data_IF_303457438983
#
_entry.id   IF_303457438983
#
_cell.length_a   1.000
_cell.length_b   1.000
_cell.length_c   1.000
_cell.angle_alpha   90.00
_cell.angle_beta   90.00
_cell.angle_gamma   90.00
#
_symmetry.space_group_name_H-M   'P 1'
#
loop_
_entity.id
_entity.type
_entity.pdbx_description
1 polymer ?
#
# COMPACT_ATOMS: atom_id res chain seq x y z
N UNK A 1 -28.03 -25.55 -7.89
CA UNK A 1 -28.44 -25.10 -9.02
C UNK A 1 -27.48 -26.13 -10.21
N UNK A 2 -27.77 -26.52 -11.09
CA UNK A 2 -26.63 -27.00 -11.87
C UNK A 2 -26.22 -26.05 -13.20
N UNK A 3 -24.97 -26.10 -13.49
CA UNK A 3 -24.63 -25.19 -14.26
C UNK A 3 -24.65 -25.64 -15.63
N UNK A 4 -25.94 -24.76 -15.87
CA UNK A 4 -26.21 -24.43 -17.55
C UNK A 4 -25.16 -23.28 -18.01
N UNK A 5 -24.88 -23.99 -19.51
CA UNK A 5 -24.00 -23.13 -20.48
C UNK A 5 -24.32 -21.90 -20.80
N UNK A 6 -23.87 -20.74 -21.12
CA UNK A 6 -24.74 -19.75 -21.37
C UNK A 6 -25.25 -19.82 -22.21
N UNK A 7 -25.20 -20.39 -23.96
CA UNK A 7 -26.00 -20.92 -24.79
C UNK A 7 -27.32 -21.34 -24.24
N UNK A 8 -27.43 -22.61 -23.27
CA UNK A 8 -28.60 -22.88 -22.92
C UNK A 8 -29.28 -21.96 -21.93
N UNK A 9 -28.30 -21.03 -20.94
CA UNK A 9 -29.06 -19.93 -20.43
C UNK A 9 -29.95 -18.72 -20.76
N UNK A 10 -29.63 -18.85 -22.44
CA UNK A 10 -29.98 -17.67 -23.72
C UNK A 10 -31.21 -18.06 -23.93
N UNK A 11 -31.26 -19.44 -24.20
CA UNK A 11 -32.12 -20.17 -24.62
C UNK A 11 -33.52 -20.18 -23.64
N UNK A 12 -33.29 -20.61 -22.87
CA UNK A 12 -33.88 -20.34 -21.69
C UNK A 12 -34.76 -19.38 -21.43
N UNK A 13 -33.90 -18.10 -21.55
CA UNK A 13 -33.96 -16.83 -21.13
C UNK A 13 -35.31 -16.59 -22.23
N UNK A 14 -35.10 -16.52 -23.37
CA UNK A 14 -35.41 -16.08 -24.65
C UNK A 14 -37.07 -16.96 -24.62
N UNK A 15 -36.93 -18.40 -24.58
CA UNK A 15 -38.69 -19.29 -24.01
C UNK A 15 -39.44 -18.34 -22.74
N UNK A 16 -38.60 -18.01 -21.91
CA UNK A 16 -39.83 -16.95 -20.67
C UNK A 16 -40.29 -15.97 -21.08
N UNK A 17 -39.44 -15.05 -21.99
CA UNK A 17 -39.70 -13.76 -22.27
C UNK A 17 -40.53 -14.46 -23.55
N UNK A 18 -40.94 -14.57 -24.77
CA UNK A 18 -41.58 -15.48 -25.54
C UNK A 18 -43.02 -15.88 -24.62
N UNK A 19 -42.61 -16.50 -23.96
CA UNK A 19 -44.07 -17.12 -23.05
C UNK A 19 -44.47 -16.04 -22.37
N UNK A 20 -44.41 -14.85 -21.30
CA UNK A 20 -44.70 -13.67 -21.17
C UNK A 20 -45.30 -12.77 -21.90
N UNK A 21 -44.58 -12.63 -23.09
CA UNK A 21 -45.22 -11.72 -23.48
C UNK A 21 -46.17 -11.17 -24.07
N UNK A 22 -47.48 -11.61 -24.21
CA UNK A 22 -48.83 -11.58 -23.80
C UNK A 22 -48.50 -10.31 -22.29
N UNK A 23 -48.08 -9.87 -21.38
CA UNK A 23 -48.50 -9.57 -20.00
C UNK A 23 -46.91 -8.76 -20.18
N UNK A 24 -46.01 -9.00 -20.41
CA UNK A 24 -45.00 -8.05 -20.52
C UNK A 24 -44.71 -7.26 -21.64
N UNK A 25 -45.67 -6.98 -22.98
CA UNK A 25 -45.19 -6.20 -24.01
C UNK A 25 -44.96 -5.06 -23.72
N UNK A 26 -45.86 -4.19 -23.02
CA UNK A 26 -45.74 -2.45 -22.50
C UNK A 26 -44.86 -2.49 -21.69
N UNK A 27 -44.10 -3.06 -21.39
CA UNK A 27 -42.39 -3.22 -20.22
C UNK A 27 -41.65 -2.70 -21.18
N UNK A 28 -40.71 -1.55 -20.28
CA UNK A 28 -39.09 -1.41 -20.68
C UNK A 28 -38.58 -2.78 -20.94
N UNK A 29 -38.47 -3.73 -19.90
CA UNK A 29 -37.92 -4.80 -19.94
C UNK A 29 -38.32 -5.91 -21.04
N UNK A 30 -39.35 -5.92 -21.85
CA UNK A 30 -39.95 -6.39 -22.64
C UNK A 30 -39.24 -5.60 -24.20
N UNK A 31 -39.34 -4.51 -24.49
CA UNK A 31 -38.59 -3.78 -25.15
C UNK A 31 -37.43 -3.78 -25.41
N UNK A 32 -36.22 -3.80 -24.55
CA UNK A 32 -34.97 -4.23 -24.07
C UNK A 32 -34.86 -5.49 -24.82
N UNK A 33 -35.50 -6.54 -24.62
CA UNK A 33 -35.20 -7.95 -24.95
C UNK A 33 -35.66 -7.96 -26.53
N UNK A 34 -36.86 -7.49 -27.11
CA UNK A 34 -36.99 -7.41 -28.37
C UNK A 34 -36.34 -6.99 -29.23
N UNK A 35 -35.33 -5.88 -28.98
CA UNK A 35 -34.51 -5.37 -29.42
C UNK A 35 -33.23 -5.94 -29.12
N UNK A 36 -33.26 -6.46 -28.80
CA UNK A 36 -31.62 -7.73 -28.11
C UNK A 36 -31.69 -8.98 -29.49
N UNK A 37 -33.04 -9.12 -29.90
CA UNK A 37 -33.24 -10.28 -30.69
C UNK A 37 -33.37 -10.01 -32.43
N UNK A 38 -33.73 -9.11 -32.94
CA UNK A 38 -34.04 -8.23 -33.87
C UNK A 38 -32.82 -7.60 -34.43
N UNK A 39 -31.68 -7.02 -33.65
CA UNK A 39 -30.41 -6.70 -34.19
C UNK A 39 -29.79 -7.34 -32.77
N UNK A 40 -29.27 -8.35 -32.95
CA UNK A 40 -28.13 -9.21 -31.97
C UNK A 40 -26.72 -7.82 -31.78
N UNK A 41 -26.77 -7.04 -33.34
CA UNK A 41 -25.78 -6.32 -33.83
C UNK A 41 -26.01 -4.86 -33.24
N UNK A 42 -27.59 -4.34 -33.25
CA UNK A 42 -27.81 -3.35 -32.15
C UNK A 42 -27.23 -3.01 -30.82
N UNK A 43 -27.50 -4.25 -29.74
CA UNK A 43 -26.78 -4.52 -28.98
C UNK A 43 -25.06 -4.26 -28.78
N UNK A 44 -24.88 -4.11 -30.22
CA UNK A 44 -23.42 -3.98 -30.52
C UNK A 44 -22.75 -2.62 -30.70
N UNK A 45 -24.07 -2.14 -32.05
CA UNK A 45 -24.05 -1.04 -32.19
C UNK A 45 -24.99 0.31 -32.86
N UNK A 46 -26.06 -0.12 -31.74
CA UNK A 46 -26.60 1.40 -30.81
C UNK A 46 -25.92 1.72 -29.47
N UNK A 47 -24.73 1.02 -29.55
CA UNK A 47 -23.08 1.54 -29.27
C UNK A 47 -22.12 2.29 -29.97
N UNK A 48 -22.81 2.45 -31.08
CA UNK A 48 -21.75 3.37 -32.23
C UNK A 48 -21.91 4.42 -31.82
N UNK A 49 -20.91 5.67 -31.95
CA UNK A 49 -21.55 7.12 -31.57
C UNK A 49 -22.16 7.48 -32.52
N UNK A 50 -23.09 8.81 -32.12
CA UNK A 50 -23.02 9.51 -33.05
C UNK A 50 -22.16 9.77 -33.71
N UNK A 51 -21.59 9.76 -35.24
CA UNK A 51 -20.60 10.05 -36.08
C UNK A 51 -20.75 11.50 -36.15
N UNK A 52 -19.87 12.48 -35.41
CA UNK A 52 -20.02 13.56 -34.62
C UNK A 52 -19.38 13.82 -33.22
N UNK A 53 -18.27 14.13 -33.30
CA UNK A 53 -17.07 14.24 -32.31
C UNK A 53 -16.71 13.45 -31.14
N UNK A 54 -15.85 12.93 -31.26
CA UNK A 54 -15.66 11.74 -29.80
C UNK A 54 -15.21 13.63 -29.08
N UNK A 55 -16.33 13.54 -28.52
CA UNK A 55 -16.06 14.22 -26.99
C UNK A 55 -15.41 14.15 -25.73
N UNK A 56 -14.30 14.61 -25.14
CA UNK A 56 -13.47 13.70 -24.07
C UNK A 56 -14.62 13.04 -23.51
N UNK A 57 -15.34 13.57 -22.80
CA UNK A 57 -16.42 12.73 -22.30
C UNK A 57 -17.12 11.59 -22.46
N UNK A 58 -17.31 11.15 -23.45
CA UNK A 58 -17.51 9.54 -24.07
C UNK A 58 -16.46 8.81 -24.10
N UNK A 59 -15.07 9.41 -24.35
CA UNK A 59 -13.81 8.25 -24.00
C UNK A 59 -13.59 8.21 -22.61
N UNK A 60 -13.71 9.47 -21.78
CA UNK A 60 -13.83 8.97 -20.35
C UNK A 60 -15.20 7.80 -19.89
N UNK A 61 -15.95 8.15 -20.05
CA UNK A 61 -17.37 7.33 -19.65
C UNK A 61 -17.03 5.98 -20.36
N UNK A 62 -16.36 5.65 -21.40
CA UNK A 62 -16.05 4.44 -22.00
C UNK A 62 -14.76 3.79 -21.21
N UNK A 63 -13.99 4.40 -20.71
CA UNK A 63 -12.71 4.14 -19.98
C UNK A 63 -13.37 3.98 -18.50
N UNK A 64 -14.57 4.65 -18.46
CA UNK A 64 -14.83 3.74 -16.84
C UNK A 64 -15.61 2.39 -16.73
N UNK A 65 -16.04 2.23 -17.38
CA UNK A 65 -17.15 1.03 -17.97
C UNK A 65 -15.92 0.03 -18.34
N UNK A 66 -14.80 -0.05 -19.24
CA UNK A 66 -14.04 -0.94 -19.98
C UNK A 66 -13.11 -1.52 -18.42
N UNK A 67 -12.56 -0.37 -17.86
CA UNK A 67 -11.69 -0.77 -16.41
C UNK A 67 -12.87 -1.59 -15.50
N UNK A 68 -14.16 -1.45 -15.48
CA UNK A 68 -14.93 -2.39 -14.54
C UNK A 68 -15.19 -3.64 -15.39
N UNK A 69 -15.06 -3.77 -16.61
CA UNK A 69 -14.86 -5.67 -17.02
C UNK A 69 -13.74 -5.91 -17.37
N UNK A 70 -12.46 -5.50 -17.32
CA UNK A 70 -11.15 -5.97 -17.80
C UNK A 70 -10.58 -5.81 -16.93
N UNK A 71 -9.46 -7.05 -16.89
CA UNK A 71 -8.48 -6.71 -16.43
C UNK A 71 -6.90 -6.41 -17.06
N UNK A 72 -6.15 -6.11 -16.49
CA UNK A 72 -4.76 -5.76 -17.09
C UNK A 72 -3.99 -6.92 -17.42
N UNK A 73 -3.53 -6.53 -18.83
CA UNK A 73 -2.68 -7.58 -19.53
C UNK A 73 -1.53 -7.95 -18.60
N UNK A 74 -1.00 -7.81 -17.54
CA UNK A 74 -0.28 -7.78 -16.35
C UNK A 74 -1.02 -8.36 -15.37
N UNK A 75 -2.21 -8.84 -15.34
CA UNK A 75 -2.86 -9.55 -14.28
C UNK A 75 -2.57 -11.00 -14.38
N UNK A 76 -2.45 -11.30 -13.20
CA UNK A 76 -1.85 -12.74 -12.46
C UNK A 76 -2.87 -13.43 -11.84
N UNK A 77 -3.39 -14.23 -11.52
CA UNK A 77 -4.48 -15.49 -10.71
C UNK A 77 -3.36 -15.35 -9.62
N UNK A 78 -3.72 -16.47 -8.64
CA UNK A 78 -3.03 -17.01 -7.75
C UNK A 78 -1.97 -18.19 -7.69
N UNK A 79 -1.53 -18.08 -7.28
CA UNK A 79 -0.34 -19.08 -7.92
C UNK A 79 -0.23 -20.35 -6.85
N UNK A 80 -0.23 -21.56 -7.03
CA UNK A 80 -0.25 -22.86 -6.14
C UNK A 80 1.37 -22.80 -5.79
N UNK A 81 1.93 -22.46 -6.82
CA UNK A 81 3.82 -22.70 -6.32
C UNK A 81 3.94 -22.21 -4.38
N UNK A 82 4.31 -23.56 -4.36
CA UNK A 82 4.89 -23.36 -2.59
C UNK A 82 6.45 -22.78 -2.82
N UNK A 83 6.58 -21.38 -2.35
CA UNK A 83 7.73 -20.61 -2.33
C UNK A 83 7.85 -20.34 -0.19
N UNK A 84 9.10 -20.71 -0.59
CA UNK A 84 9.50 -20.66 1.18
C UNK A 84 11.53 -19.62 1.11
N UNK A 85 11.20 -19.13 1.83
CA UNK A 85 12.70 -18.04 1.80
C UNK A 85 13.81 -19.01 2.61
N UNK A 86 15.05 -18.96 1.37
CA UNK A 86 16.24 -19.56 1.93
C UNK A 86 16.90 -19.01 2.99
N UNK A 87 17.99 -19.36 3.70
CA UNK A 87 18.89 -18.63 4.79
C UNK A 87 19.31 -17.35 4.22
N UNK A 88 19.75 -17.49 2.95
CA UNK A 88 20.51 -16.46 2.34
C UNK A 88 19.93 -15.77 1.48
N UNK A 89 18.47 -15.49 1.65
CA UNK A 89 17.43 -14.75 0.99
C UNK A 89 17.41 -13.39 1.51
N UNK A 90 17.40 -12.59 0.54
CA UNK A 90 17.33 -11.02 1.33
C UNK A 90 15.75 -11.36 2.27
N UNK A 91 15.44 -10.59 3.59
CA UNK A 91 14.74 -9.94 4.46
C UNK A 91 13.87 -9.30 3.67
N UNK A 92 13.04 -9.05 3.18
CA UNK A 92 11.97 -8.30 2.86
C UNK A 92 10.86 -7.90 3.96
N UNK A 93 10.84 -6.70 4.36
CA UNK A 93 9.93 -6.10 5.45
C UNK A 93 8.98 -5.02 5.17
N UNK A 94 7.44 -5.48 5.06
CA UNK A 94 6.75 -4.37 4.14
C UNK A 94 6.39 -3.85 5.27
N UNK A 95 5.96 -2.27 5.01
CA UNK A 95 5.72 -1.19 6.10
C UNK A 95 3.72 -1.41 5.78
N UNK A 96 2.89 -1.69 7.14
CA UNK A 96 1.50 -1.87 7.54
C UNK A 96 0.99 -1.39 8.01
N UNK A 97 -0.21 -0.90 7.61
CA UNK A 97 -1.14 0.47 7.64
C UNK A 97 -2.19 -0.07 8.78
N UNK A 98 -2.49 0.40 10.01
CA UNK A 98 -3.06 -0.48 10.76
C UNK A 98 -5.06 0.05 10.65
N UNK A 99 -5.16 1.02 9.73
CA UNK A 99 -6.44 2.01 9.68
C UNK A 99 -7.37 1.25 8.46
N UNK A 100 -7.79 -0.37 8.49
CA UNK A 100 -8.59 -0.53 8.15
C UNK A 100 -9.67 -0.87 8.84
N UNK A 101 -9.85 -0.69 9.99
CA UNK A 101 -11.17 -0.72 11.15
C UNK A 101 -11.74 0.85 11.91
N UNK A 102 -12.47 1.03 11.74
CA UNK A 102 -13.31 1.87 13.02
C UNK A 102 -12.70 1.76 14.43
N UNK A 103 -12.51 3.33 14.93
CA UNK A 103 -11.84 3.69 15.94
C UNK A 103 -13.06 4.53 16.24
N UNK A 104 -13.48 4.91 17.77
CA UNK A 104 -14.22 5.87 18.18
C UNK A 104 -13.68 7.15 18.04
N UNK A 105 -12.39 7.78 17.81
CA UNK A 105 -11.90 8.97 17.40
C UNK A 105 -12.09 9.16 16.00
N UNK A 106 -11.99 8.29 15.09
CA UNK A 106 -12.14 8.75 13.45
C UNK A 106 -13.60 8.29 13.13
N UNK A 107 -14.45 7.82 13.76
CA UNK A 107 -15.76 8.35 14.03
C UNK A 107 -16.15 9.59 14.10
N UNK A 108 -15.91 9.90 15.14
CA UNK A 108 -16.10 11.58 15.69
C UNK A 108 -15.48 12.59 14.40
N UNK A 109 -14.28 11.98 13.94
CA UNK A 109 -13.51 13.06 13.22
C UNK A 109 -13.93 13.36 11.90
N UNK A 110 -14.20 11.97 11.56
CA UNK A 110 -14.91 11.94 10.09
C UNK A 110 -15.87 11.22 9.39
N UNK A 111 -16.82 11.22 10.29
CA UNK A 111 -17.90 10.62 10.60
C UNK A 111 -17.93 8.92 10.63
N UNK A 112 -18.96 8.49 11.20
CA UNK A 112 -19.20 6.87 11.52
C UNK A 112 -19.08 5.89 10.81
N UNK A 113 -18.27 4.99 10.98
CA UNK A 113 -17.69 3.91 10.21
C UNK A 113 -16.65 4.55 9.17
N UNK A 114 -15.70 5.33 9.72
CA UNK A 114 -14.95 5.63 8.86
C UNK A 114 -13.55 4.71 8.90
N UNK A 115 -13.21 4.11 7.90
CA UNK A 115 -11.73 3.49 7.67
C UNK A 115 -11.12 4.12 6.59
N UNK A 116 -9.80 3.59 6.07
CA UNK A 116 -9.20 4.13 4.91
C UNK A 116 -10.25 3.69 3.74
N UNK A 117 -10.70 2.47 3.92
CA UNK A 117 -12.07 2.00 2.47
C UNK A 117 -12.47 3.17 2.22
N UNK A 118 -13.39 4.38 2.69
CA UNK A 118 -13.54 5.17 2.98
C UNK A 118 -13.41 6.28 1.47
N UNK A 119 -11.71 6.75 1.67
CA UNK A 119 -11.12 7.51 0.80
C UNK A 119 -10.65 6.81 -0.49
N UNK A 120 -10.55 5.47 -0.16
CA UNK A 120 -9.93 4.19 -1.22
C UNK A 120 -11.71 4.74 -2.54
N UNK A 121 -12.84 4.15 -2.02
CA UNK A 121 -13.57 4.02 -2.79
C UNK A 121 -14.60 4.91 -3.20
N UNK A 122 -14.04 6.43 -2.71
CA UNK A 122 -14.58 7.96 -3.35
C UNK A 122 -13.47 8.16 -4.78
N UNK A 123 -12.17 7.45 -4.37
CA UNK A 123 -11.38 8.20 -5.36
C UNK A 123 -12.07 7.85 -7.18
N UNK A 124 -11.44 8.75 -7.30
CA UNK A 124 -12.00 9.06 -9.20
C UNK A 124 -10.75 9.62 -10.26
N UNK A 125 -11.21 8.82 -11.54
CA UNK A 125 -10.11 9.45 -12.76
C UNK A 125 -9.92 11.05 -12.85
N UNK A 126 -8.75 11.54 -12.64
CA UNK A 126 -8.68 13.06 -12.90
C UNK A 126 -7.94 12.62 -14.29
N UNK A 127 -7.54 12.31 -14.81
CA UNK A 127 -7.81 12.04 -16.22
C UNK A 127 -7.59 10.52 -16.98
N UNK A 128 -7.79 10.39 -18.43
CA UNK A 128 -8.09 9.21 -19.27
C UNK A 128 -7.28 8.16 -19.19
N UNK A 129 -7.56 6.93 -18.70
CA UNK A 129 -6.56 5.48 -18.42
C UNK A 129 -6.32 5.98 -16.56
N UNK A 130 -6.24 7.11 -16.16
CA UNK A 130 -5.96 6.92 -14.75
C UNK A 130 -6.17 5.70 -13.98
N UNK A 131 -6.10 5.08 -13.20
CA UNK A 131 -6.36 3.86 -12.57
C UNK A 131 -6.68 4.48 -10.82
N UNK A 132 -8.18 4.85 -11.26
CA UNK A 132 -8.59 5.08 -9.82
C UNK A 132 -10.02 4.84 -10.30
N UNK A 133 -10.71 4.21 -8.60
CA UNK A 133 -9.96 3.95 -7.44
C UNK A 133 -9.32 2.39 -7.27
N UNK A 134 -7.95 2.04 -6.94
CA UNK A 134 -7.72 1.02 -6.53
C UNK A 134 -8.60 0.29 -5.63
N UNK A 135 -8.78 -0.92 -6.10
CA UNK A 135 -10.02 -1.59 -5.57
C UNK A 135 -9.70 -3.11 -5.24
N UNK A 136 -9.81 -3.56 -4.26
CA UNK A 136 -9.22 -4.92 -3.55
C UNK A 136 -10.16 -6.36 -4.45
N UNK A 137 -9.39 -7.26 -4.54
CA UNK A 137 -9.52 -8.62 -5.34
C UNK A 137 -9.55 -9.38 -4.17
N UNK A 138 -8.82 -10.35 -3.75
CA UNK A 138 -9.81 -11.82 -2.75
C UNK A 138 -9.81 -11.24 -1.19
N UNK A 139 -9.29 -9.86 -0.62
CA UNK A 139 -9.50 -9.87 0.68
C UNK A 139 -10.50 -8.88 1.00
N UNK A 140 -11.29 -8.25 -0.45
CA UNK A 140 -12.40 -7.24 -0.79
C UNK A 140 -12.26 -6.59 0.21
N UNK A 141 -12.98 -5.19 1.14
CA UNK A 141 -12.85 -4.49 1.71
C UNK A 141 -12.79 -4.92 3.52
N UNK A 142 -11.70 -5.48 3.57
CA UNK A 142 -11.69 -6.13 4.81
C UNK A 142 -12.14 -5.02 6.53
N UNK A 143 -12.15 -5.80 7.63
CA UNK A 143 -11.78 -5.23 8.76
C UNK A 143 -11.14 -6.03 9.78
N UNK A 144 -9.66 -5.27 9.93
CA UNK A 144 -8.59 -5.42 10.62
C UNK A 144 -9.12 -5.84 11.78
N UNK A 145 -10.19 -6.11 12.50
CA UNK A 145 -10.31 -6.59 13.98
C UNK A 145 -10.73 -8.06 13.57
N UNK A 146 -10.94 -8.24 12.00
CA UNK A 146 -11.29 -9.94 11.65
C UNK A 146 -9.51 -10.44 11.87
N UNK A 147 -9.55 -12.15 12.95
CA UNK A 147 -8.45 -12.43 12.95
C UNK A 147 -8.09 -13.52 11.00
N UNK A 148 -8.89 -13.44 10.30
CA UNK A 148 -9.43 -14.42 9.52
C UNK A 148 -8.24 -13.47 8.20
N UNK A 149 -8.81 -12.01 8.65
CA UNK A 149 -7.78 -10.92 7.38
C UNK A 149 -6.26 -11.35 7.73
N UNK A 150 -5.79 -11.20 9.26
CA UNK A 150 -4.31 -10.73 9.15
C UNK A 150 -4.02 -12.54 8.71
N UNK A 151 -4.35 -13.15 8.63
CA UNK A 151 -3.87 -14.76 8.92
C UNK A 151 -3.90 -15.14 7.14
N UNK A 152 -4.78 -14.44 6.54
CA UNK A 152 -4.83 -14.59 4.99
C UNK A 152 -3.77 -13.94 4.53
N UNK A 153 -3.38 -12.77 5.22
CA UNK A 153 -2.37 -11.49 4.58
C UNK A 153 -1.41 -12.41 5.04
N UNK A 154 -0.96 -12.68 6.14
CA UNK A 154 0.30 -13.85 6.66
C UNK A 154 0.38 -14.77 5.50
N UNK A 155 -0.49 -15.59 5.41
CA UNK A 155 0.14 -16.54 4.33
C UNK A 155 0.27 -16.00 3.07
N UNK A 156 -0.30 -15.07 2.32
CA UNK A 156 0.36 -14.17 1.19
C UNK A 156 1.81 -13.75 1.34
N UNK A 157 1.56 -13.01 2.12
CA UNK A 157 2.90 -12.16 2.81
C UNK A 157 3.95 -13.66 2.42
N UNK A 158 3.34 -14.48 3.10
CA UNK A 158 5.02 -15.92 3.35
C UNK A 158 5.02 -16.85 1.69
N UNK A 159 3.48 -16.75 0.93
CA UNK A 159 3.54 -17.64 -0.70
C UNK A 159 4.62 -16.58 -1.42
N UNK A 160 4.44 -15.18 -0.75
CA UNK A 160 5.27 -14.21 -2.04
C UNK A 160 6.88 -13.75 -1.55
N UNK A 161 7.21 -13.88 -0.93
CA UNK A 161 8.73 -13.93 0.02
C UNK A 161 8.87 -12.57 0.62
N UNK A 162 7.71 -12.04 1.28
CA UNK A 162 7.53 -10.88 2.55
C UNK A 162 7.73 -11.77 4.04
N UNK A 163 9.02 -11.43 4.46
CA UNK A 163 9.84 -11.93 5.79
C UNK A 163 8.84 -11.38 6.80
N UNK A 164 8.42 -10.22 6.75
CA UNK A 164 8.02 -9.39 7.70
C UNK A 164 7.04 -8.31 8.03
N UNK A 165 6.43 -7.81 8.54
CA UNK A 165 5.69 -6.69 8.71
C UNK A 165 6.19 -5.43 9.58
N UNK A 166 6.33 -3.95 9.55
CA UNK A 166 6.58 -3.05 9.73
C UNK A 166 5.51 -1.99 10.50
N UNK A 167 4.69 -2.33 11.17
CA UNK A 167 3.33 -1.90 11.26
C UNK A 167 3.60 -0.22 11.97
N UNK A 168 2.77 0.43 11.50
CA UNK A 168 2.57 2.04 11.73
C UNK A 168 1.68 2.01 12.94
N UNK A 169 2.77 2.55 14.31
CA UNK A 169 2.32 2.71 15.34
C UNK A 169 2.12 3.99 15.78
N UNK A 170 0.97 4.12 16.55
CA UNK A 170 0.09 5.45 16.81
C UNK A 170 0.41 5.64 18.41
N UNK A 171 1.20 6.75 19.07
CA UNK A 171 0.96 6.78 20.24
C UNK A 171 1.36 8.23 20.23
N UNK A 172 0.76 8.78 21.22
CA UNK A 172 0.27 9.75 21.44
C UNK A 172 0.08 10.09 23.09
N UNK A 173 1.35 10.32 23.79
CA UNK A 173 1.61 11.02 25.30
C UNK A 173 0.53 10.03 25.95
N UNK A 174 0.74 8.53 26.17
CA UNK A 174 0.32 7.61 26.98
C UNK A 174 -1.62 7.08 26.28
N UNK A 175 -2.15 8.30 24.94
CA UNK A 175 -2.79 7.38 23.94
C UNK A 175 -2.82 6.68 23.10
N UNK A 176 -3.13 5.38 23.06
CA UNK A 176 -3.06 4.43 21.50
C UNK A 176 -4.04 4.53 20.67
N UNK A 177 -3.74 4.79 19.71
CA UNK A 177 -5.14 4.43 18.29
C UNK A 177 -4.45 3.64 17.36
N UNK A 178 -5.37 3.05 16.62
CA UNK A 178 -5.40 1.88 15.69
C UNK A 178 -4.27 0.45 16.15
N UNK A 179 -3.99 0.13 17.32
CA UNK A 179 -3.45 -0.64 18.07
C UNK A 179 -3.60 -2.43 18.06
N UNK A 180 -5.12 -2.43 17.57
CA UNK A 180 -5.85 -3.58 17.44
C UNK A 180 -5.36 -4.60 16.44
N UNK A 181 -4.76 -4.02 15.26
CA UNK A 181 -3.96 -5.40 15.02
C UNK A 181 -3.03 -5.80 15.24
N UNK A 182 -2.24 -5.04 16.09
CA UNK A 182 -0.72 -5.65 16.18
C UNK A 182 -1.17 -5.89 17.53
N UNK A 183 -1.89 -5.81 18.89
CA UNK A 183 -2.34 -5.92 19.70
C UNK A 183 -2.72 -7.27 19.51
N UNK A 184 -3.55 -7.88 18.40
CA UNK A 184 -4.31 -9.03 17.82
C UNK A 184 -2.80 -9.79 17.69
N UNK A 185 -2.48 -9.52 16.57
CA UNK A 185 -0.69 -10.18 16.55
C UNK A 185 -0.02 -10.98 17.47
N UNK A 186 0.01 -9.80 18.89
CA UNK A 186 0.83 -10.22 19.61
C UNK A 186 0.11 -11.52 20.75
N UNK A 187 -1.34 -10.78 20.54
CA UNK A 187 -2.06 -12.43 21.63
C UNK A 187 -1.99 -13.55 21.46
N UNK A 188 -2.20 -13.78 19.42
CA UNK A 188 -2.34 -15.03 18.83
C UNK A 188 -1.10 -15.59 18.67
N UNK A 189 -0.29 -16.36 18.53
CA UNK A 189 0.96 -17.16 18.00
C UNK A 189 0.83 -18.09 16.68
N UNK A 190 -0.80 -17.79 16.78
CA UNK A 190 -1.21 -18.23 15.06
C UNK A 190 -0.61 -17.68 14.05
N UNK A 191 -0.44 -16.12 14.27
CA UNK A 191 -0.53 -14.97 13.22
C UNK A 191 0.73 -15.16 13.22
N UNK A 192 1.83 -16.22 12.88
CA UNK A 192 3.14 -16.12 13.21
C UNK A 192 3.58 -15.34 11.71
N UNK A 193 4.41 -13.63 12.15
CA UNK A 193 5.04 -13.07 11.19
C UNK A 193 5.68 -12.08 11.88
N UNK A 194 7.37 -12.67 11.39
CA UNK A 194 8.11 -11.71 11.87
C UNK A 194 7.89 -10.07 11.78
N UNK A 195 7.75 -9.11 13.07
CA UNK A 195 7.31 -7.93 12.79
C UNK A 195 8.03 -6.74 13.67
N UNK A 196 8.06 -5.39 13.17
CA UNK A 196 8.77 -4.71 14.01
C UNK A 196 7.43 -3.48 13.94
N UNK A 197 7.93 -1.98 14.81
CA UNK A 197 7.37 -0.96 14.67
C UNK A 197 7.82 0.06 14.33
N UNK A 198 6.82 0.60 13.48
CA UNK A 198 7.39 2.13 12.68
C UNK A 198 6.46 3.54 13.59
N UNK A 199 7.07 4.47 14.90
CA UNK A 199 6.60 5.20 15.21
C UNK A 199 5.63 6.20 14.68
N UNK A 200 4.62 6.41 14.24
CA UNK A 200 4.37 7.74 13.35
C UNK A 200 3.99 8.99 14.49
N UNK A 201 5.16 9.21 14.59
CA UNK A 201 5.48 10.42 15.52
C UNK A 201 5.09 11.90 14.96
N UNK A 202 4.36 12.40 14.45
CA UNK A 202 3.64 13.53 13.92
C UNK A 202 2.08 14.14 14.56
N UNK A 203 1.84 14.82 14.35
CA UNK A 203 0.50 15.12 15.17
C UNK A 203 -0.52 14.88 14.42
N UNK A 204 -1.54 14.15 14.75
CA UNK A 204 -3.00 14.05 13.82
C UNK A 204 -3.77 15.14 13.51
N UNK A 205 -3.63 15.62 12.25
CA UNK A 205 -4.42 16.92 11.68
C UNK A 205 -5.22 16.77 10.70
N UNK A 206 -6.70 17.46 10.46
CA UNK A 206 -7.12 17.70 9.77
C UNK A 206 -6.57 17.70 8.34
N UNK A 207 -6.06 17.32 7.87
CA UNK A 207 -5.22 17.22 6.01
C UNK A 207 -5.82 16.86 4.97
N UNK A 208 -7.35 15.91 5.39
CA UNK A 208 -8.11 15.41 3.72
C UNK A 208 -9.03 16.84 4.09
N UNK A 209 -10.04 17.54 4.38
CA UNK A 209 -11.13 18.58 4.56
C UNK A 209 -10.50 19.80 4.00
N UNK A 210 -9.67 20.27 3.52
CA UNK A 210 -9.32 21.48 3.44
C UNK A 210 -9.48 22.45 4.75
N UNK A 211 -9.35 21.54 5.89
CA UNK A 211 -8.95 22.39 7.05
C UNK A 211 -7.56 22.54 7.30
N UNK A 212 -6.91 23.15 6.97
CA UNK A 212 -5.29 22.37 6.88
C UNK A 212 -4.59 22.62 8.33
N UNK A 213 -5.43 23.40 9.07
CA UNK A 213 -4.85 23.63 10.41
C UNK A 213 -5.25 22.71 12.23
N UNK A 214 -6.29 22.20 11.72
CA UNK A 214 -7.40 21.37 13.06
C UNK A 214 -6.11 20.52 13.56
N UNK A 215 -5.65 20.38 14.60
CA UNK A 215 -4.97 19.08 15.23
C UNK A 215 -5.80 17.84 16.18
N UNK A 216 -6.00 17.25 15.59
CA UNK A 216 -7.05 16.04 16.11
C UNK A 216 -6.59 15.66 17.30
N UNK A 217 -5.14 14.97 17.37
CA UNK A 217 -4.17 14.86 18.32
C UNK A 217 -3.30 14.97 18.50
N UNK A 218 -2.24 15.47 19.64
CA UNK A 218 -0.85 16.13 19.63
C UNK A 218 -0.13 15.04 20.04
N UNK A 219 1.31 14.78 19.29
CA UNK A 219 2.04 14.21 20.32
C UNK A 219 3.08 15.32 21.19
N UNK A 220 2.88 14.74 22.21
CA UNK A 220 3.57 15.13 23.73
C UNK A 220 4.98 14.85 23.66
N UNK A 221 6.22 15.83 23.99
CA UNK A 221 7.72 15.06 23.66
C UNK A 221 8.11 15.63 24.93
N UNK A 222 7.53 15.68 26.18
CA UNK A 222 8.29 15.26 27.49
C UNK A 222 8.87 14.24 27.86
N UNK A 223 10.45 14.81 28.86
CA UNK A 223 11.03 13.60 29.11
C UNK A 223 10.03 12.26 29.74
N UNK A 224 9.22 12.85 30.37
CA UNK A 224 8.18 11.21 31.54
C UNK A 224 7.52 10.86 29.74
N UNK A 225 6.81 11.51 28.88
CA UNK A 225 6.12 11.04 27.93
C UNK A 225 7.29 9.94 27.11
N UNK A 226 7.98 10.62 27.05
CA UNK A 226 9.46 9.61 26.34
C UNK A 226 10.05 8.37 26.67
N UNK A 227 9.55 8.88 28.71
CA UNK A 227 9.79 7.29 29.44
C UNK A 227 8.64 6.42 29.27
N UNK A 228 7.60 6.88 29.14
CA UNK A 228 6.16 6.23 29.14
C UNK A 228 6.01 5.32 27.65
N UNK A 229 6.55 6.03 26.71
CA UNK A 229 6.56 5.83 25.19
C UNK A 229 7.29 4.31 25.22
N UNK A 230 8.71 4.36 25.82
CA UNK A 230 9.52 3.35 25.79
C UNK A 230 9.42 2.16 26.73
N UNK A 231 8.75 2.52 27.62
CA UNK A 231 7.64 1.32 28.49
C UNK A 231 6.83 0.90 27.84
N UNK A 232 6.24 1.72 27.39
CA UNK A 232 4.80 0.42 26.83
C UNK A 232 5.45 -0.05 25.76
N UNK A 233 6.25 0.55 24.27
CA UNK A 233 6.91 -0.35 23.41
C UNK A 233 7.56 -1.34 23.63
N UNK A 234 8.53 -1.43 24.28
CA UNK A 234 8.98 -2.77 25.13
C UNK A 234 8.39 -3.95 25.82
N UNK A 235 6.84 -3.99 25.68
CA UNK A 235 6.00 -4.70 25.89
C UNK A 235 6.20 -5.93 24.74
N UNK A 236 6.41 -5.17 23.41
CA UNK A 236 6.49 -5.87 21.63
C UNK A 236 7.68 -6.34 21.82
N UNK A 237 8.87 -5.98 22.41
CA UNK A 237 9.93 -6.44 22.22
C UNK A 237 10.10 -7.96 22.80
N UNK A 238 9.57 -8.48 23.50
CA UNK A 238 9.74 -9.59 24.71
C UNK A 238 8.67 -10.70 23.69
N UNK A 239 8.22 -10.07 22.42
CA UNK A 239 7.35 -11.34 21.75
C UNK A 239 8.77 -11.92 20.64
N UNK A 240 9.02 -12.86 20.30
CA UNK A 240 9.94 -14.04 19.77
C UNK A 240 9.91 -13.62 18.38
N UNK A 241 8.67 -13.26 18.00
CA UNK A 241 8.81 -12.63 16.32
C UNK A 241 9.28 -11.31 16.16
N UNK A 242 9.37 -10.40 17.23
CA UNK A 242 9.91 -9.40 17.23
C UNK A 242 11.32 -9.12 16.15
N UNK A 243 11.19 -8.47 15.43
CA UNK A 243 12.58 -8.47 14.50
C UNK A 243 13.81 -7.49 15.32
N UNK A 244 14.92 -8.62 14.94
CA UNK A 244 15.81 -7.94 16.15
C UNK A 244 17.39 -7.84 14.62
N UNK A 245 18.21 -7.02 15.43
CA UNK A 245 19.82 -6.97 14.49
C UNK A 245 20.74 -7.18 15.91
N UNK A 246 21.34 -8.33 15.57
CA UNK A 246 22.49 -8.14 16.28
C UNK A 246 21.72 -8.19 17.84
N UNK A 247 20.69 -9.42 18.51
CA UNK A 247 19.73 -9.04 19.17
C UNK A 247 19.26 -8.00 20.16
N UNK A 248 19.52 -6.92 19.29
CA UNK A 248 18.51 -5.38 20.01
C UNK A 248 17.46 -5.59 18.92
N UNK A 249 16.54 -5.52 19.56
CA UNK A 249 14.90 -4.85 18.95
C UNK A 249 14.81 -3.76 17.54
N UNK A 250 14.17 -3.84 16.67
CA UNK A 250 14.26 -2.61 15.73
C UNK A 250 13.27 -1.63 16.06
N UNK A 251 13.68 -0.65 16.21
CA UNK A 251 12.57 0.79 16.37
C UNK A 251 12.67 1.72 15.32
N UNK A 252 11.40 2.11 14.58
CA UNK A 252 11.84 3.10 13.51
C UNK A 252 11.01 4.26 14.22
N UNK A 253 11.35 5.28 14.19
CA UNK A 253 10.99 6.83 13.97
C UNK A 253 10.76 7.23 13.23
N UNK A 254 9.59 7.89 12.65
CA UNK A 254 9.23 8.56 11.78
C UNK A 254 10.05 10.34 11.80
N UNK A 255 9.84 10.68 12.22
CA UNK A 255 10.32 11.47 12.41
C UNK A 255 11.02 12.46 13.49
N UNK A 256 12.49 11.98 13.61
CA UNK A 256 13.03 11.89 14.94
C UNK A 256 13.56 13.61 15.30
N UNK A 257 13.48 14.72 14.23
CA UNK A 257 13.45 15.97 14.10
C UNK A 257 12.51 16.83 14.82
N UNK A 258 11.09 16.02 15.08
CA UNK A 258 10.29 16.49 16.13
C UNK A 258 10.57 16.65 17.50
N UNK A 259 11.20 15.96 18.20
CA UNK A 259 11.44 15.46 19.43
C UNK A 259 12.32 16.88 19.86
N UNK A 260 11.98 17.14 20.77
CA UNK A 260 12.65 18.57 21.61
C UNK A 260 14.39 18.14 21.47
N UNK A 261 14.65 17.14 22.73
CA UNK A 261 16.05 16.50 22.49
C UNK A 261 16.54 15.45 21.80
N UNK A 262 16.38 14.89 20.65
CA UNK A 262 16.62 13.62 19.96
C UNK A 262 17.27 12.81 20.91
N UNK A 263 18.75 13.59 20.73
CA UNK A 263 20.02 12.73 21.75
C UNK A 263 19.79 12.19 23.00
N UNK A 264 19.11 12.88 23.72
CA UNK A 264 19.09 12.50 25.33
C UNK A 264 17.54 11.87 25.35
N UNK A 265 16.56 12.03 24.37
CA UNK A 265 15.64 10.81 24.34
C UNK A 265 16.17 9.58 23.70
N UNK A 266 16.75 9.27 22.54
CA UNK A 266 17.69 8.18 22.54
C UNK A 266 18.45 7.39 23.92
N UNK A 267 19.67 7.88 24.71
CA UNK A 267 19.99 7.78 25.54
C UNK A 267 18.99 7.08 27.08
N UNK A 268 18.12 8.14 26.98
CA UNK A 268 16.89 7.84 27.92
C UNK A 268 16.47 6.10 27.49
N UNK A 269 16.40 5.88 26.29
CA UNK A 269 15.86 4.43 25.48
C UNK A 269 16.35 3.76 25.97
N UNK A 270 17.56 3.84 25.46
CA UNK A 270 18.77 2.98 26.00
C UNK A 270 18.86 2.39 26.87
N UNK A 271 19.18 3.58 27.70
CA UNK A 271 19.44 3.23 29.49
C UNK A 271 17.94 2.32 29.89
N UNK A 272 16.91 2.55 29.40
CA UNK A 272 15.59 1.89 30.04
C UNK A 272 15.64 0.37 29.30
N UNK A 273 16.02 -0.01 28.54
CA UNK A 273 16.39 -0.68 28.04
C UNK A 273 16.92 -2.01 28.18
N UNK A 274 18.34 -0.94 28.69
CA UNK A 274 19.10 -2.24 29.53
C UNK A 274 18.51 -2.42 31.09
N UNK A 275 18.21 -1.55 31.74
CA UNK A 275 17.29 -1.67 32.59
C UNK A 275 16.49 -2.67 33.28
N UNK A 276 15.92 -2.85 32.04
CA UNK A 276 14.38 -4.35 31.71
C UNK A 276 15.25 -5.67 30.91
N UNK A 277 17.02 -5.59 30.94
CA UNK A 277 17.08 -6.69 30.29
C UNK A 277 17.61 -6.79 28.70
N UNK A 278 17.58 -5.84 27.85
CA UNK A 278 18.45 -5.98 26.75
C UNK A 278 19.26 -5.33 26.73
N UNK A 279 20.48 -5.82 25.62
CA UNK A 279 21.46 -5.42 25.52
C UNK A 279 21.85 -3.95 25.46
N UNK A 280 20.59 -3.12 24.16
CA UNK A 280 20.47 -1.92 23.77
C UNK A 280 19.23 -1.97 22.92
N UNK A 281 18.76 -1.14 22.13
CA UNK A 281 17.61 -0.61 21.34
C UNK A 281 18.32 -0.38 19.88
N UNK A 282 17.94 -0.88 18.60
CA UNK A 282 18.31 -0.79 17.28
C UNK A 282 17.43 0.86 16.79
N UNK A 283 17.64 1.79 16.94
CA UNK A 283 16.89 3.00 16.39
C UNK A 283 17.24 3.02 14.79
N UNK A 284 16.31 3.13 13.72
CA UNK A 284 15.85 3.38 12.73
C UNK A 284 15.21 5.13 12.17
N UNK A 285 15.90 5.97 11.94
CA UNK A 285 15.02 7.03 11.61
C UNK A 285 14.79 6.94 9.97
N UNK A 286 13.39 7.18 9.71
CA UNK A 286 12.77 7.06 8.28
C UNK A 286 13.33 8.59 7.41
N UNK A 287 13.73 8.19 6.48
CA UNK A 287 14.23 9.19 5.57
C UNK A 287 13.11 10.10 5.15
N UNK A 288 12.69 11.15 5.99
CA UNK A 288 11.47 11.48 5.24
C UNK A 288 11.66 13.09 4.73
N UNK A 289 11.24 14.03 4.15
CA UNK A 289 11.10 15.41 3.76
C UNK A 289 12.28 16.03 4.09
N UNK A 290 13.71 15.46 3.02
CA UNK A 290 14.80 15.85 2.98
C UNK A 290 15.63 15.34 4.01
N UNK A 291 15.05 14.37 5.28
CA UNK A 291 16.04 13.90 6.30
C UNK A 291 17.33 13.26 5.68
N UNK A 292 18.11 12.97 6.33
CA UNK A 292 18.95 12.27 5.80
C UNK A 292 20.44 11.46 7.05
N UNK A 293 20.62 12.39 7.61
CA UNK A 293 21.47 12.40 8.84
C UNK A 293 21.06 12.09 10.04
N UNK A 294 20.38 10.58 10.25
CA UNK A 294 20.46 9.59 11.37
C UNK A 294 21.76 9.50 12.51
N UNK A 295 22.88 9.43 12.24
CA UNK A 295 23.84 9.54 12.50
C UNK A 295 24.01 10.61 13.96
N UNK A 296 23.79 12.22 13.15
CA UNK A 296 23.70 13.45 14.25
C UNK A 296 22.85 12.83 15.44
N UNK A 297 21.85 11.86 15.16
CA UNK A 297 20.80 11.74 16.33
C UNK A 297 21.56 11.19 17.35
N UNK A 298 22.48 10.13 16.96
CA UNK A 298 22.78 8.98 17.55
C UNK A 298 21.77 7.41 17.48
N UNK A 299 21.18 7.33 16.36
CA UNK A 299 20.66 6.34 15.47
C UNK A 299 21.51 5.45 14.60
N UNK A 300 21.27 4.14 14.75
CA UNK A 300 22.00 3.05 14.43
C UNK A 300 21.71 3.13 13.02
N UNK A 301 20.57 3.02 11.94
CA UNK A 301 20.50 3.38 10.95
C UNK A 301 19.57 4.15 10.18
N UNK A 302 19.51 4.74 8.93
CA UNK A 302 18.27 5.28 8.45
C UNK A 302 17.49 4.39 7.59
N UNK A 303 16.34 4.32 6.92
CA UNK A 303 15.76 3.62 6.49
C UNK A 303 15.18 4.81 5.20
N UNK A 304 14.94 4.07 3.88
CA UNK A 304 14.69 4.95 2.96
C UNK A 304 12.97 4.92 2.68
N UNK A 305 12.06 6.05 2.65
CA UNK A 305 11.02 5.99 2.88
C UNK A 305 10.00 6.81 1.74
N UNK A 306 10.61 5.85 0.08
CA UNK A 306 10.21 6.46 -0.68
C UNK A 306 8.35 6.78 -0.78
N UNK A 307 7.75 7.72 -1.86
CA UNK A 307 8.50 8.46 -2.57
C UNK A 307 9.50 9.84 -2.38
N UNK A 308 9.20 9.97 -0.54
CA UNK A 308 10.18 10.92 -0.39
C UNK A 308 11.79 10.55 -0.34
N UNK A 309 12.70 11.86 -0.63
CA UNK A 309 13.39 12.04 -1.09
C UNK A 309 13.88 11.26 -2.11
N UNK A 310 13.16 10.93 -3.43
CA UNK A 310 13.19 11.02 -4.47
C UNK A 310 13.08 12.31 -5.39
N UNK A 311 14.17 12.62 -5.82
CA UNK A 311 14.52 13.96 -6.28
C UNK A 311 14.50 13.62 -8.21
N UNK A 312 14.18 14.49 -8.34
CA UNK A 312 14.23 14.96 -10.17
C UNK A 312 13.82 13.97 -11.25
N UNK A 313 12.30 13.20 -10.37
CA UNK A 313 11.74 12.42 -11.25
C UNK A 313 11.19 13.36 -12.65
N UNK A 314 11.18 12.99 -13.62
CA UNK A 314 10.42 13.91 -14.47
C UNK A 314 8.83 13.89 -14.46
N UNK A 315 8.15 15.20 -14.49
CA UNK A 315 6.84 15.56 -14.83
C UNK A 315 6.33 15.25 -15.94
N UNK A 316 5.19 14.64 -15.98
CA UNK A 316 4.41 14.66 -17.00
C UNK A 316 3.22 15.48 -17.19
N UNK A 317 2.95 16.31 -16.13
CA UNK A 317 1.67 17.22 -16.47
C UNK A 317 1.57 17.43 -17.47
N UNK A 318 2.19 17.84 -18.41
CA UNK A 318 2.22 18.96 -20.05
C UNK A 318 1.88 17.72 -20.69
N UNK A 319 2.19 16.66 -20.74
CA UNK A 319 1.88 15.32 -21.55
C UNK A 319 0.28 15.12 -21.36
N UNK A 320 -0.26 15.24 -19.96
CA UNK A 320 -1.71 15.00 -20.01
C UNK A 320 -3.03 15.44 -20.02
N UNK A 321 -3.22 15.02 -20.82
CA UNK A 321 -4.71 16.58 -20.87
C UNK A 321 -5.22 15.41 -19.42
N UNK A 322 -6.22 16.86 -18.50
CA UNK A 322 -6.95 16.38 -17.18
C UNK A 322 -8.29 16.51 -17.76
N UNK A 323 -8.81 15.57 -17.55
CA UNK A 323 -10.51 15.48 -17.59
C UNK A 323 -11.15 16.67 -16.73
N UNK A 324 -10.08 16.16 -15.29
CA UNK A 324 -10.74 17.12 -14.38
C UNK A 324 -9.87 18.73 -14.57
N UNK A 325 -10.58 19.68 -14.57
CA UNK A 325 -9.63 20.95 -15.08
C UNK A 325 -9.38 21.94 -13.90
N UNK A 326 -9.48 21.44 -12.53
CA UNK A 326 -9.51 21.33 -11.36
C UNK A 326 -8.01 20.75 -10.47
N UNK A 327 -7.80 19.79 -11.58
CA UNK A 327 -6.42 19.18 -11.09
C UNK A 327 -5.29 20.27 -10.83
N UNK A 328 -4.41 20.14 -9.59
CA UNK A 328 -3.18 20.84 -9.21
C UNK A 328 -2.17 19.98 -9.10
N UNK A 329 -2.16 18.77 -8.95
CA UNK A 329 -1.10 17.95 -8.59
C UNK A 329 -0.11 17.62 -9.59
N UNK A 330 0.60 17.04 -8.83
CA UNK A 330 1.93 16.32 -9.70
C UNK A 330 1.52 15.04 -10.33
N UNK A 331 2.16 15.27 -11.73
CA UNK A 331 2.44 13.40 -12.16
C UNK A 331 3.75 13.38 -12.69
N UNK A 332 4.39 12.08 -11.89
CA UNK A 332 5.88 11.96 -12.43
C UNK A 332 5.91 10.76 -12.60
N UNK A 333 6.82 10.57 -13.88
CA UNK A 333 7.19 9.22 -14.91
C UNK A 333 7.93 8.34 -13.62
N UNK A 334 7.38 6.99 -13.07
CA UNK A 334 7.96 5.96 -12.81
C UNK A 334 8.39 5.24 -13.60
N UNK A 335 8.15 5.24 -14.93
CA UNK A 335 8.81 4.34 -15.82
C UNK A 335 10.92 4.91 -16.11
N UNK A 336 10.59 6.11 -15.88
CA UNK A 336 11.78 7.24 -15.58
C UNK A 336 12.81 7.00 -14.36
N UNK A 337 11.94 7.06 -13.51
CA UNK A 337 12.42 6.88 -11.70
C UNK A 337 13.31 5.54 -12.46
N UNK A 338 12.69 4.45 -12.74
CA UNK A 338 12.80 3.16 -12.43
C UNK A 338 14.39 3.04 -13.59
N UNK A 339 14.05 3.40 -15.06
CA UNK A 339 14.98 3.14 -16.16
C UNK A 339 16.44 3.83 -15.81
N UNK A 340 16.34 5.29 -15.32
CA UNK A 340 17.23 5.87 -14.82
C UNK A 340 17.40 5.79 -13.08
N UNK A 341 17.09 4.37 -12.50
CA UNK A 341 17.67 4.22 -11.49
C UNK A 341 17.77 5.48 -10.09
N UNK A 342 16.62 6.82 -10.08
CA UNK A 342 16.99 7.84 -9.86
C UNK A 342 17.01 7.25 -7.70
N UNK A 343 16.70 6.49 -7.95
CA UNK A 343 16.68 5.75 -6.49
C UNK A 343 18.03 5.42 -6.04
N UNK A 344 18.90 5.10 -6.91
CA UNK A 344 20.22 4.22 -6.33
C UNK A 344 20.76 5.59 -6.06
N UNK A 345 20.95 6.11 -4.59
CA UNK A 345 22.06 7.23 -3.41
C UNK A 345 22.52 6.15 -3.03
N UNK A 346 24.30 7.21 -2.95
CA UNK A 346 25.22 6.57 -2.11
C UNK A 346 24.52 7.06 -0.49
N UNK A 347 24.36 5.99 0.55
CA UNK A 347 23.81 6.82 1.82
C UNK A 347 25.33 6.86 2.83
N UNK A 348 25.12 7.97 3.90
CA UNK A 348 25.98 8.32 4.62
C UNK A 348 25.35 7.33 5.80
N UNK A 349 26.33 6.35 6.34
CA UNK A 349 26.37 5.54 7.49
C UNK A 349 25.03 3.89 6.55
N UNK A 350 24.56 3.63 7.77
CA UNK A 350 23.66 1.83 7.15
C UNK A 350 22.69 2.96 7.09
N UNK A 351 22.30 2.63 5.65
CA UNK A 351 20.64 3.07 5.43
C UNK A 351 20.09 1.18 4.78
N UNK A 352 18.76 1.14 5.31
CA UNK A 352 17.97 0.01 4.86
C UNK A 352 17.42 0.87 3.60
N UNK A 353 17.64 -0.05 2.09
CA UNK A 353 16.76 0.69 1.03
C UNK A 353 15.67 -0.04 1.28
N UNK A 354 14.64 1.08 0.54
CA UNK A 354 13.24 0.56 0.47
C UNK A 354 13.07 0.96 -1.43
N UNK A 355 11.77 0.04 -1.55
CA UNK A 355 10.86 0.30 -2.97
C UNK A 355 9.45 0.31 -2.91
N UNK A 356 8.76 1.20 -3.88
CA UNK A 356 7.62 1.06 -3.65
C UNK A 356 6.61 0.58 -5.21
N UNK A 357 5.67 -0.61 -5.08
CA UNK A 357 5.18 -0.90 -6.04
C UNK A 357 4.60 0.09 -7.24
N UNK A 358 3.97 1.22 -6.14
CA UNK A 358 3.00 2.74 -7.15
C UNK A 358 3.14 3.29 -6.21
N UNK A 359 2.55 4.83 -6.39
CA UNK A 359 2.33 5.99 -5.83
C UNK A 359 1.40 6.31 -6.57
N UNK A 360 0.41 6.85 -5.93
CA UNK A 360 -1.36 7.64 -6.50
C UNK A 360 -2.41 8.05 -4.88
N UNK A 361 -1.88 8.92 -4.45
CA UNK A 361 -2.70 9.60 -3.32
C UNK A 361 -4.30 10.32 -3.54
N UNK A 362 -4.25 10.02 -4.93
CA UNK A 362 -5.44 10.86 -5.26
C UNK A 362 -6.94 10.59 -4.42
N UNK A 363 -7.22 9.35 -3.69
CA UNK A 363 -8.24 9.05 -2.78
C UNK A 363 -8.19 9.95 -1.84
N UNK A 364 -7.02 10.40 -1.35
CA UNK A 364 -6.93 11.32 -0.22
C UNK A 364 -6.49 12.73 -0.55
N UNK A 365 -6.46 13.41 -1.44
CA UNK A 365 -6.02 14.62 -2.35
C UNK A 365 -6.75 14.51 -3.97
N UNK A 366 -7.92 14.62 -3.72
CA UNK A 366 -8.60 14.18 -5.58
C UNK A 366 -7.78 15.13 -5.67
N UNK A 367 -7.60 16.70 -6.05
CA UNK A 367 -7.03 17.53 -7.20
C UNK A 367 -5.98 17.88 -7.28
N UNK A 368 -5.14 17.27 -6.17
CA UNK A 368 -3.73 18.04 -5.26
C UNK A 368 -2.84 16.46 -5.32
N UNK A 369 -3.50 15.75 -5.94
CA UNK A 369 -2.53 14.48 -5.61
C UNK A 369 -0.88 14.35 -6.25
N UNK A 370 -0.35 13.41 -5.74
CA UNK A 370 1.10 12.93 -6.23
C UNK A 370 0.89 11.82 -6.63
N UNK A 371 1.18 11.63 -7.85
CA UNK A 371 0.75 10.14 -8.97
C UNK A 371 1.99 10.29 -9.16
N UNK A 372 2.22 8.59 -9.26
CA UNK A 372 3.69 8.17 -10.13
C UNK A 372 2.77 7.41 -11.10
N UNK A 373 2.57 7.58 -12.63
CA UNK A 373 2.00 7.18 -13.54
C UNK A 373 3.24 6.62 -14.39
N UNK A 374 2.62 5.28 -14.55
CA UNK A 374 3.42 3.85 -15.68
C UNK A 374 3.78 2.85 -14.88
N UNK A 375 3.78 2.96 -13.67
CA UNK A 375 3.67 2.22 -12.46
C UNK A 375 3.41 0.49 -13.23
N UNK A 376 4.51 -0.48 -13.30
CA UNK A 376 3.83 -1.86 -13.81
C UNK A 376 4.35 -3.00 -13.08
N UNK A 377 4.44 -4.15 -12.49
CA UNK A 377 4.73 -5.00 -11.73
C UNK A 377 6.19 -5.53 -11.83
N UNK A 378 6.51 -5.42 -13.62
CA UNK A 378 7.63 -5.60 -14.02
C UNK A 378 8.85 -4.44 -13.80
N UNK A 379 8.95 -2.84 -14.22
CA UNK A 379 9.46 -2.16 -13.18
C UNK A 379 9.43 -2.43 -11.29
N UNK A 380 8.39 -2.51 -11.08
CA UNK A 380 8.73 -2.79 -9.93
C UNK A 380 9.32 -3.73 -9.31
N UNK A 381 9.25 -4.91 -9.98
CA UNK A 381 10.67 -6.10 -9.69
C UNK A 381 12.17 -5.29 -10.36
N UNK A 382 11.79 -5.12 -11.20
CA UNK A 382 13.23 -4.14 -11.60
C UNK A 382 13.80 -3.57 -10.50
N UNK A 383 12.95 -2.62 -10.14
CA UNK A 383 13.43 -1.80 -8.97
C UNK A 383 14.11 -2.70 -8.02
N UNK A 384 13.33 -3.96 -7.82
CA UNK A 384 13.58 -4.78 -6.48
C UNK A 384 14.49 -5.44 -6.44
N UNK A 385 14.85 -5.76 -7.87
CA UNK A 385 16.30 -6.48 -8.02
C UNK A 385 17.61 -5.61 -8.09
N UNK A 386 17.05 -4.84 -8.69
CA UNK A 386 18.78 -3.61 -8.13
C UNK A 386 18.71 -3.47 -7.07
N UNK A 387 17.54 -2.91 -5.93
CA UNK A 387 18.30 -2.90 -4.83
C UNK A 387 18.74 -4.29 -3.83
N UNK A 388 18.06 -5.23 -4.12
CA UNK A 388 18.65 -6.38 -4.06
C UNK A 388 20.10 -6.60 -4.18
N UNK A 389 20.41 -6.24 -5.25
CA UNK A 389 21.81 -6.53 -5.52
C UNK A 389 22.90 -5.75 -5.40
N UNK A 390 22.36 -4.64 -4.85
CA UNK A 390 22.99 -3.37 -4.28
C UNK A 390 23.27 -3.52 -2.76
N UNK A 391 22.57 -4.02 -2.00
CA UNK A 391 22.62 -4.63 -0.47
C UNK A 391 23.18 -6.03 -0.51
N UNK A 392 23.17 -6.49 -1.49
CA UNK A 392 24.22 -7.90 -1.59
C UNK A 392 26.08 -7.42 -1.68
N UNK A 393 26.25 -6.32 -2.12
CA UNK A 393 27.41 -5.94 -2.18
C UNK A 393 28.26 -5.29 -1.12
N UNK A 394 26.84 -4.46 -0.61
CA UNK A 394 27.19 -3.37 0.39
C UNK A 394 27.20 -4.02 2.32
N UNK A 395 28.82 -3.95 3.08
CA UNK A 395 29.11 -4.59 3.78
C UNK A 395 28.67 -4.15 4.84
N UNK A 396 27.87 -2.56 4.91
CA UNK A 396 27.27 -2.22 5.94
C UNK A 396 25.91 -2.60 5.96
N UNK A 397 25.15 -3.02 5.30
CA UNK A 397 24.05 -3.84 4.95
C UNK A 397 23.52 -5.07 5.24
N UNK A 398 24.72 -5.95 5.96
CA UNK A 398 24.72 -7.32 6.46
C UNK A 398 23.75 -8.30 7.26
N UNK A 399 22.61 -7.22 7.42
CA UNK A 399 21.78 -7.81 8.34
C UNK A 399 20.21 -8.30 7.18
N UNK A 400 20.95 -8.08 6.36
CA UNK A 400 19.59 -8.29 4.45
C UNK A 400 18.26 -8.29 4.77
N UNK A 401 18.30 -6.61 5.17
CA UNK A 401 16.87 -6.49 5.49
C UNK A 401 16.62 -5.56 4.25
N UNK A 402 15.54 -5.36 3.33
CA UNK A 402 15.14 -4.47 2.20
C UNK A 402 13.44 -4.26 2.86
N UNK A 403 12.97 -3.17 3.08
CA UNK A 403 11.93 -2.42 3.45
C UNK A 403 10.82 -1.81 1.59
N UNK A 404 9.67 -2.83 2.17
CA UNK A 404 8.45 -2.38 0.77
C UNK A 404 7.92 -1.13 1.04
N UNK A 405 7.37 0.16 0.66
CA UNK A 405 6.15 0.61 1.10
C UNK A 405 4.88 0.55 -0.36
N UNK A 406 4.81 -0.49 0.19
CA UNK A 406 3.48 -0.83 1.58
C UNK A 406 2.99 -2.36 1.38
N UNK A 407 2.70 -2.97 2.29
CA UNK A 407 2.06 -3.98 2.16
C UNK A 407 0.61 -3.85 2.16
N UNK A 408 0.00 -2.97 2.48
CA UNK A 408 -1.67 -2.32 2.48
C UNK A 408 -1.56 -1.04 2.22
N UNK A 409 -1.30 0.21 2.05
CA UNK A 409 -1.48 1.38 1.92
C UNK A 409 -1.96 1.82 0.91
N UNK A 410 -3.62 1.94 0.46
CA UNK A 410 -4.33 1.85 -0.51
C UNK A 410 -4.61 3.25 -0.94
N UNK A 411 -4.51 3.73 0.37
CA UNK A 411 -5.47 5.80 0.25
C UNK A 411 -3.90 6.53 -0.86
N UNK A 412 -3.01 5.55 -0.98
CA UNK A 412 -1.94 6.60 -1.56
C UNK A 412 -1.10 5.47 -2.73
N UNK A 413 -2.12 4.07 -3.23
CA UNK A 413 -2.13 3.36 -3.92
C UNK A 413 -0.75 2.88 -4.24
N UNK A 414 -0.23 2.79 -3.08
CA UNK A 414 1.28 1.88 -2.62
C UNK A 414 0.73 0.17 -2.23
N UNK A 415 0.33 -0.87 -2.67
CA UNK A 415 -0.01 -1.59 -1.81
C UNK A 415 0.36 -2.53 -2.86
N UNK A 416 0.97 -3.95 -2.09
CA UNK A 416 1.37 -5.43 -2.48
C UNK A 416 0.19 -6.32 -2.60
N UNK A 417 -1.06 -5.49 -1.90
CA UNK A 417 -1.95 -6.29 -1.43
C UNK A 417 -2.96 -6.94 -3.10
N UNK A 418 -3.32 -7.37 -3.41
CA UNK A 418 -3.91 -8.09 -4.77
C UNK A 418 -5.04 -7.26 -5.03
N UNK A 419 -5.09 -6.86 -6.07
CA UNK A 419 -5.89 -5.61 -6.56
C UNK A 419 -7.09 -5.97 -7.88
N UNK A 420 -8.43 -5.91 -8.32
CA UNK A 420 -8.47 -6.04 -9.33
C UNK A 420 -8.02 -5.51 -10.79
N UNK A 421 -6.90 -4.95 -10.91
CA UNK A 421 -6.31 -4.93 -12.25
C UNK A 421 -5.35 -5.71 -12.29
N UNK A 422 -4.61 -5.74 -11.51
CA UNK A 422 -3.31 -6.57 -11.41
C UNK A 422 -3.48 -8.14 -10.78
N UNK A 423 -4.45 -8.24 -10.04
CA UNK A 423 -4.48 -9.45 -9.03
C UNK A 423 -3.02 -9.80 -8.03
N UNK A 424 -2.65 -10.81 -8.54
CA UNK A 424 -1.22 -11.39 -7.58
C UNK A 424 0.00 -10.50 -8.77
N UNK A 425 -0.16 -9.81 -9.28
CA UNK A 425 1.39 -9.86 -9.93
C UNK A 425 2.46 -9.16 -9.84
N UNK A 426 1.87 -8.32 -8.33
CA UNK A 426 3.35 -7.35 -7.45
C UNK A 426 3.62 -8.74 -6.56
N UNK A 427 2.49 -9.22 -5.81
CA UNK A 427 3.27 -10.19 -5.24
C UNK A 427 4.20 -11.39 -6.20
N UNK A 428 4.14 -11.61 -7.63
CA UNK A 428 4.50 -12.56 -7.51
C UNK A 428 6.46 -11.90 -8.57
N UNK A 429 5.78 -10.19 -8.53
CA UNK A 429 7.28 -9.83 -9.00
C UNK A 429 8.02 -9.66 -7.66
N UNK A 430 7.51 -9.63 -6.65
CA UNK A 430 8.47 -9.54 -5.51
C UNK A 430 8.73 -11.12 -5.52
N UNK A 431 8.26 -12.16 -5.64
CA UNK A 431 8.70 -13.63 -5.14
C UNK A 431 9.60 -13.85 -6.66
N UNK A 432 9.38 -13.19 -7.64
CA UNK A 432 10.57 -13.56 -9.13
C UNK A 432 11.22 -12.55 -8.62
N UNK A 433 10.95 -11.36 -7.93
CA UNK A 433 13.06 -10.49 -7.63
C UNK A 433 13.52 -11.99 -7.17
N UNK A 434 13.21 -12.37 -5.57
CA UNK A 434 13.97 -13.24 -4.81
C UNK A 434 14.69 -14.29 -5.41
N UNK A 435 13.69 -15.02 -6.42
CA UNK A 435 14.50 -15.87 -7.19
C UNK A 435 15.63 -16.09 -8.19
N UNK A 436 15.25 -14.87 -8.84
CA UNK A 436 15.97 -14.50 -9.92
C UNK A 436 17.69 -14.05 -9.45
N UNK A 437 17.51 -13.45 -8.12
CA UNK A 437 18.75 -12.78 -7.09
C UNK A 437 19.39 -13.65 -6.55
N UNK A 438 18.67 -14.87 -6.14
CA UNK A 438 19.67 -16.16 -5.80
C UNK A 438 20.56 -17.00 -6.77
N UNK A 439 20.60 -16.63 -8.21
CA UNK A 439 20.99 -17.30 -9.23
C UNK A 439 22.73 -17.11 -9.84
N UNK A 440 22.46 -15.34 -9.55
CA UNK A 440 23.85 -14.73 -9.27
C UNK A 440 24.81 -14.92 -8.79
N UNK A 441 25.44 -16.45 -8.38
CA UNK A 441 26.10 -16.55 -7.35
C UNK A 441 27.52 -17.04 -7.81
N UNK A 442 28.01 -16.99 -8.83
CA UNK A 442 29.12 -17.43 -10.23
C UNK A 442 28.98 -16.52 -11.03
N UNK A 443 30.07 -15.64 -11.46
CA UNK A 443 30.83 -15.22 -12.51
C UNK A 443 31.86 -13.96 -11.68
#
# INVERSE_FOLDING_TARGET
>A
MLPLSYEKKILLKNNVYKLLSPFIKNTNMYSIWINSLENPEKYIKDNNPKKGVDNEKDIYIDNLFKRASEKSSNYIEISDTRFQLEKNDIKLISFYLPQFHPIVENDEWWGRGFTEWTNVSKAVPQFLNHYQPHLPAELGFYDLRLKEVMKRQIELAKMYGIYGFCFHHYWFAGKRLLERPVNMLLKDKELDIPFCLCWANENWTRRWDGLENEVLIEQKHSKEDDLEFIKDISNYFKDERYIKIDGKPVLIIYRIELLPNPIETIKLWRKYCLEIGWNDIFIVGAQTFGFEEHIKYGMDAGVEFPPHNINNCPILNKEINFTNKKFTGLVYDYKKLVDDKLYIKKSHGKVFKTVMPSWDNTARKPNNASIFKNSTPELYKKWLKDIIYSTKENVLDSDNFIFINAWNEWGEGAHLEPDRKYGYSYLNATREAIIETRSEKNN
#
